data_IF_031409350435
#
_entry.id   IF_031409350435
#
_cell.length_a   1.000
_cell.length_b   1.000
_cell.length_c   1.000
_cell.angle_alpha   90.00
_cell.angle_beta   90.00
_cell.angle_gamma   90.00
#
_symmetry.space_group_name_H-M   'P 1'
#
loop_
_entity.id
_entity.type
_entity.pdbx_description
1 polymer ?
#
# COMPACT_ATOMS: atom_id res chain seq x y z
N UNK A 1 0.34 8.28 23.42
CA UNK A 1 -0.12 8.93 22.12
C UNK A 1 -0.78 7.32 22.35
N UNK A 2 -2.07 8.16 21.73
CA UNK A 2 -3.53 6.85 21.63
C UNK A 2 -4.01 7.07 20.50
N UNK A 3 -5.13 6.35 19.85
CA UNK A 3 -5.45 6.72 18.66
C UNK A 3 -7.57 6.99 19.45
N UNK A 4 -8.13 8.14 19.28
CA UNK A 4 -9.00 8.52 19.46
C UNK A 4 -10.25 7.76 18.62
N UNK A 5 -10.43 6.89 17.94
CA UNK A 5 -11.29 6.00 17.46
C UNK A 5 -10.34 4.83 16.58
N UNK A 6 -11.07 3.38 16.51
CA UNK A 6 -10.30 2.27 15.67
C UNK A 6 -10.77 2.15 14.44
N UNK A 7 -11.24 2.98 13.61
CA UNK A 7 -11.41 2.70 12.45
C UNK A 7 -11.64 4.90 11.25
N UNK A 8 -11.07 4.27 9.90
CA UNK A 8 -11.50 5.30 9.51
C UNK A 8 -12.59 5.40 8.85
N UNK A 9 -13.19 7.00 9.05
CA UNK A 9 -14.47 6.92 8.31
C UNK A 9 -14.71 7.18 6.65
N UNK A 10 -15.24 7.19 5.91
CA UNK A 10 -15.72 6.97 4.58
C UNK A 10 -14.90 7.81 3.84
N UNK A 11 -15.15 9.03 4.16
CA UNK A 11 -14.29 10.56 4.00
C UNK A 11 -12.70 10.11 3.95
N UNK A 12 -12.63 9.89 5.38
CA UNK A 12 -11.45 10.19 5.17
C UNK A 12 -10.45 8.94 4.19
N UNK A 13 -11.05 8.24 4.17
CA UNK A 13 -10.80 6.76 3.70
C UNK A 13 -10.66 7.12 1.99
N UNK A 14 -11.32 7.90 1.49
CA UNK A 14 -11.88 8.55 -0.02
C UNK A 14 -10.62 9.33 0.48
N UNK A 15 -10.44 10.47 0.62
CA UNK A 15 -9.25 11.46 0.83
C UNK A 15 -7.79 10.77 0.61
N UNK A 16 -7.57 9.71 1.74
CA UNK A 16 -6.39 8.78 1.99
C UNK A 16 -6.16 8.37 0.50
N UNK A 17 -7.11 7.35 0.22
CA UNK A 17 -6.69 6.40 -0.80
C UNK A 17 -6.77 7.83 -2.34
N UNK A 18 -7.18 8.96 -2.94
CA UNK A 18 -7.11 10.00 -3.70
C UNK A 18 -5.50 10.36 -3.42
N UNK A 19 -4.93 10.77 -2.41
CA UNK A 19 -4.12 11.54 -2.55
C UNK A 19 -2.86 10.47 -2.60
N UNK A 20 -3.13 9.10 -2.21
CA UNK A 20 -1.86 7.77 -2.51
C UNK A 20 -1.72 7.30 -3.94
N UNK A 21 -3.13 7.69 -4.36
CA UNK A 21 -2.66 7.13 -6.29
C UNK A 21 -1.87 8.13 -7.27
N UNK A 22 -1.83 9.64 -6.24
CA UNK A 22 -0.99 10.24 -7.20
C UNK A 22 0.56 10.16 -6.94
N UNK A 23 0.87 9.37 -6.17
CA UNK A 23 2.55 9.17 -6.11
C UNK A 23 2.78 7.67 -6.75
N UNK A 24 4.02 7.56 -6.77
CA UNK A 24 4.56 6.57 -8.18
C UNK A 24 5.02 5.68 -7.02
N UNK A 25 6.21 6.19 -5.83
CA UNK A 25 6.91 5.14 -5.29
C UNK A 25 5.68 4.78 -4.56
N UNK A 26 6.37 3.48 -3.94
CA UNK A 26 5.66 2.54 -3.17
C UNK A 26 6.36 2.86 -1.64
N UNK A 27 7.14 3.61 -1.30
CA UNK A 27 7.67 3.64 0.03
C UNK A 27 7.30 5.18 0.15
N UNK A 28 7.18 5.73 -0.75
CA UNK A 28 6.56 7.20 -0.32
C UNK A 28 4.75 7.39 -0.06
N UNK A 29 4.21 6.02 -0.87
CA UNK A 29 3.17 5.75 -0.39
C UNK A 29 3.08 5.39 0.96
N UNK A 30 3.43 4.56 1.23
CA UNK A 30 3.50 4.18 2.46
C UNK A 30 3.83 5.12 3.70
N UNK A 31 4.61 5.40 4.02
CA UNK A 31 5.16 6.87 4.64
C UNK A 31 4.01 7.97 4.46
N UNK A 32 3.02 8.03 3.51
CA UNK A 32 2.50 9.03 3.86
C UNK A 32 0.94 8.77 3.87
N UNK A 33 0.50 7.11 3.73
CA UNK A 33 -0.81 6.19 4.55
C UNK A 33 -0.74 6.72 6.06
N UNK A 34 0.77 5.86 6.48
CA UNK A 34 0.77 5.96 7.60
C UNK A 34 0.93 7.34 8.28
N UNK A 35 0.95 8.62 8.10
CA UNK A 35 0.90 9.80 8.17
C UNK A 35 -0.51 10.73 8.22
N UNK A 36 -1.21 10.44 6.74
CA UNK A 36 -2.69 10.56 6.91
C UNK A 36 -3.61 9.68 8.24
N UNK A 37 -3.18 8.32 8.35
CA UNK A 37 -4.14 7.75 8.87
C UNK A 37 -3.76 7.85 10.71
N UNK A 38 -2.43 8.16 10.82
CA UNK A 38 -2.21 8.69 12.17
C UNK A 38 -3.08 10.17 12.09
N UNK A 39 -2.40 11.39 11.69
CA UNK A 39 -3.13 12.32 11.79
C UNK A 39 -4.63 12.59 12.14
N UNK A 40 -5.78 11.66 10.97
CA UNK A 40 -7.00 11.55 11.25
C UNK A 40 -7.30 10.56 12.62
N UNK A 41 -6.76 9.93 13.35
CA UNK A 41 -7.16 9.15 14.63
C UNK A 41 -6.07 9.62 15.49
N UNK A 42 -5.36 10.31 15.42
CA UNK A 42 -4.65 10.98 17.06
C UNK A 42 -3.86 12.24 16.97
N UNK A 43 -4.61 13.12 18.13
CA UNK A 43 -4.40 14.09 18.35
C UNK A 43 -3.52 14.84 18.19
N UNK A 44 -2.57 14.53 18.95
CA UNK A 44 -0.79 14.44 18.98
C UNK A 44 -0.01 14.74 17.80
N UNK A 45 -0.92 13.92 16.65
CA UNK A 45 -0.31 14.21 14.83
C UNK A 45 -0.20 15.78 14.40
N UNK A 46 -1.11 16.50 14.82
CA UNK A 46 -1.24 18.29 14.22
C UNK A 46 -0.19 18.69 14.92
N UNK A 47 0.31 18.05 15.91
CA UNK A 47 1.88 19.02 16.42
C UNK A 47 3.10 18.89 15.22
N UNK A 48 3.09 17.93 14.50
CA UNK A 48 3.91 17.03 13.60
C UNK A 48 4.10 17.86 12.17
N UNK A 49 5.27 18.35 11.49
CA UNK A 49 5.02 19.11 10.19
C UNK A 49 5.01 18.36 9.15
N UNK A 50 4.55 17.08 8.89
CA UNK A 50 4.76 16.28 7.65
C UNK A 50 4.34 15.10 7.60
N UNK A 51 3.94 14.22 7.06
CA UNK A 51 3.80 13.27 6.99
C UNK A 51 4.88 12.08 7.26
N UNK A 52 6.46 12.87 7.15
CA UNK A 52 7.28 11.94 7.33
C UNK A 52 7.84 12.05 8.89
N UNK A 53 7.48 13.10 9.75
CA UNK A 53 7.24 13.19 11.23
C UNK A 53 6.26 12.17 11.64
N UNK A 54 5.41 12.56 11.11
CA UNK A 54 4.34 11.66 11.77
C UNK A 54 4.52 9.62 11.55
N UNK A 55 5.21 9.50 10.71
CA UNK A 55 5.50 8.05 10.24
C UNK A 55 6.57 8.38 11.72
N UNK A 56 7.78 9.02 11.88
CA UNK A 56 8.89 8.46 12.68
C UNK A 56 8.45 8.48 14.10
N UNK A 57 6.72 9.34 14.40
CA UNK A 57 6.45 9.29 15.60
C UNK A 57 5.69 7.97 15.93
N UNK A 58 5.14 7.67 15.15
CA UNK A 58 4.62 6.03 14.90
C UNK A 58 5.26 5.22 15.11
N UNK A 59 6.33 5.03 14.62
CA UNK A 59 7.45 3.82 14.41
C UNK A 59 8.18 4.14 16.22
N UNK A 60 8.30 5.27 16.34
CA UNK A 60 8.99 5.11 17.94
C UNK A 60 8.18 4.62 18.68
N UNK A 61 6.69 4.96 18.55
CA UNK A 61 5.91 4.89 19.80
C UNK A 61 5.29 3.36 20.02
N UNK A 62 6.03 2.57 18.69
CA UNK A 62 5.77 0.88 18.71
C UNK A 62 3.71 1.00 18.41
N UNK A 63 2.91 2.21 17.46
CA UNK A 63 2.14 1.97 16.91
C UNK A 63 1.89 1.03 16.14
N UNK A 64 0.84 -0.03 16.27
CA UNK A 64 0.90 -0.86 15.19
C UNK A 64 -0.49 -0.43 14.05
N UNK A 65 -0.78 0.43 13.59
CA UNK A 65 -2.10 0.66 12.81
C UNK A 65 -2.98 -0.38 11.88
N UNK A 66 -1.90 -1.17 11.66
CA UNK A 66 -2.70 -2.59 11.21
C UNK A 66 -3.66 -3.22 12.35
N UNK A 67 -3.24 -3.17 12.84
CA UNK A 67 -4.14 -4.08 14.13
C UNK A 67 -5.13 -2.76 14.87
N UNK A 68 -4.43 -1.75 14.97
CA UNK A 68 -5.81 -0.78 15.54
C UNK A 68 -6.24 -0.37 14.99
N UNK A 69 -6.80 -0.39 13.72
CA UNK A 69 -7.48 0.24 13.11
C UNK A 69 -7.83 -0.50 11.74
N UNK A 70 -9.66 -1.03 12.19
CA UNK A 70 -10.63 -1.73 11.81
C UNK A 70 -9.89 -1.95 10.03
N UNK A 71 -10.68 -1.00 9.58
CA UNK A 71 -10.79 -0.78 8.40
C UNK A 71 -9.05 0.01 7.69
N UNK A 72 -8.00 -0.87 8.15
CA UNK A 72 -6.89 -0.24 7.41
C UNK A 72 -6.42 -1.21 6.27
N UNK A 73 -6.65 -2.30 5.87
CA UNK A 73 -6.42 -2.85 4.76
C UNK A 73 -7.17 -2.31 3.76
N UNK A 74 -8.47 -2.02 4.37
CA UNK A 74 -9.02 -0.77 2.68
C UNK A 74 -8.11 -0.36 1.73
N UNK A 75 -7.37 0.61 2.61
CA UNK A 75 -6.61 1.70 1.69
C UNK A 75 -5.72 0.97 0.99
N UNK A 76 -4.84 0.07 0.84
CA UNK A 76 -4.02 -0.47 -0.04
C UNK A 76 -4.71 -1.77 -1.18
N UNK A 77 -5.99 -1.58 -0.72
CA UNK A 77 -6.78 -2.66 -1.68
C UNK A 77 -7.43 -1.45 -2.63
N UNK A 78 -7.98 -0.15 -2.03
CA UNK A 78 -8.44 0.68 -3.10
C UNK A 78 -7.26 1.54 -3.96
N UNK A 79 -6.50 1.49 -2.97
CA UNK A 79 -5.00 2.19 -4.19
C UNK A 79 -4.73 0.74 -5.15
N UNK A 80 -4.66 0.11 -4.62
CA UNK A 80 -4.50 -1.07 -5.86
C UNK A 80 -5.65 -1.03 -7.06
N UNK A 81 -6.59 -1.09 -6.49
CA UNK A 81 -8.28 -0.90 -7.43
C UNK A 81 -8.07 0.52 -8.47
N UNK A 82 -7.81 1.42 -8.00
CA UNK A 82 -7.66 2.39 -8.80
C UNK A 82 -6.42 2.61 -9.39
N UNK A 83 -5.49 1.98 -9.02
CA UNK A 83 -4.43 2.27 -10.12
C UNK A 83 -4.26 0.82 -10.93
N UNK A 84 -5.05 0.08 -11.08
CA UNK A 84 -5.43 -0.81 -11.98
C UNK A 84 -4.60 -1.99 -11.88
N UNK A 85 -4.60 -2.40 -10.06
CA UNK A 85 -3.58 -3.32 -9.90
C UNK A 85 -5.13 -4.50 -8.59
N UNK A 86 -5.37 -5.61 -9.11
CA UNK A 86 -6.06 -6.16 -8.09
C UNK A 86 -5.28 -7.67 -7.79
N UNK A 87 -6.38 -8.01 -6.76
CA UNK A 87 -5.41 -9.13 -6.64
C UNK A 87 -4.91 -10.97 -7.18
N UNK A 88 -5.61 -10.62 -8.31
CA UNK A 88 -5.48 -11.46 -9.54
C UNK A 88 -4.38 -11.15 -9.88
N UNK A 89 -4.16 -9.94 -10.64
CA UNK A 89 -3.02 -9.50 -11.15
C UNK A 89 -1.32 -9.96 -9.88
N UNK A 90 -1.81 -9.51 -8.90
CA UNK A 90 -0.73 -9.69 -8.02
C UNK A 90 -0.30 -10.67 -7.45
N UNK A 91 -0.87 -11.74 -7.59
CA UNK A 91 -0.62 -13.02 -7.38
C UNK A 91 0.08 -13.74 -8.58
N UNK A 92 -0.60 -13.50 -9.90
CA UNK A 92 -0.03 -13.75 -11.28
C UNK A 92 1.29 -13.31 -11.12
N UNK A 93 1.80 -12.20 -11.05
CA UNK A 93 3.12 -11.60 -11.02
C UNK A 93 3.96 -12.04 -9.86
N UNK A 94 3.59 -12.31 -8.80
CA UNK A 94 4.19 -13.33 -7.50
C UNK A 94 4.74 -14.61 -8.21
N UNK A 95 3.89 -15.31 -9.21
CA UNK A 95 3.88 -16.71 -8.96
C UNK A 95 4.87 -17.04 -10.40
N UNK A 96 4.77 -15.90 -11.22
CA UNK A 96 6.00 -15.55 -11.96
C UNK A 96 7.17 -15.40 -11.61
N UNK A 97 7.30 -14.42 -10.20
CA UNK A 97 8.44 -14.13 -9.83
C UNK A 97 9.01 -14.99 -9.20
N UNK A 98 7.99 -15.77 -8.77
CA UNK A 98 8.86 -17.56 -8.20
C UNK A 98 9.38 -18.49 -8.77
N UNK A 99 8.58 -18.30 -10.48
CA UNK A 99 9.24 -19.13 -11.46
C UNK A 99 10.62 -18.58 -12.05
N UNK A 100 10.51 -17.23 -11.42
CA UNK A 100 12.09 -16.44 -12.43
C UNK A 100 13.34 -16.93 -11.87
N UNK A 101 12.58 -17.56 -10.33
CA UNK A 101 14.19 -18.06 -9.50
C UNK A 101 14.65 -19.19 -10.19
N UNK A 102 14.08 -20.12 -10.78
CA UNK A 102 14.22 -21.15 -11.20
C UNK A 102 14.77 -21.46 -12.91
N UNK A 103 14.25 -20.45 -13.74
CA UNK A 103 14.39 -20.42 -14.96
C UNK A 103 15.67 -19.79 -15.42
N UNK A 104 16.29 -19.71 -16.44
CA UNK A 104 16.75 -18.43 -16.98
C UNK A 104 16.13 -17.28 -17.17
N UNK A 105 16.37 -16.07 -17.15
CA UNK A 105 15.51 -14.59 -17.04
C UNK A 105 15.34 -14.62 -18.51
N UNK A 106 15.80 -14.58 -19.15
CA UNK A 106 15.63 -14.51 -20.68
C UNK A 106 14.39 -15.24 -21.36
N UNK A 107 14.48 -16.89 -20.79
CA UNK A 107 13.42 -17.44 -20.98
C UNK A 107 12.20 -17.15 -20.61
N UNK A 108 12.38 -17.10 -19.14
CA UNK A 108 11.22 -16.70 -18.75
C UNK A 108 10.60 -15.16 -19.01
N UNK A 109 10.93 -14.46 -19.65
CA UNK A 109 10.55 -13.13 -20.07
C UNK A 109 10.07 -13.43 -21.44
N UNK A 110 10.52 -14.55 -21.66
CA UNK A 110 9.60 -14.37 -23.67
C UNK A 110 8.32 -15.59 -22.86
N UNK A 111 8.42 -16.52 -22.27
CA UNK A 111 7.49 -17.27 -21.84
C UNK A 111 6.24 -15.83 -21.28
N UNK A 112 6.54 -14.75 -21.10
CA UNK A 112 5.69 -14.06 -19.74
C UNK A 112 5.46 -13.41 -20.97
N UNK A 113 5.74 -12.99 -21.96
CA UNK A 113 5.68 -12.37 -23.40
C UNK A 113 4.59 -13.02 -24.39
N UNK A 114 4.73 -14.71 -24.00
CA UNK A 114 4.00 -15.67 -24.70
C UNK A 114 2.59 -15.38 -24.14
N UNK A 115 2.51 -16.03 -22.60
CA UNK A 115 0.89 -15.67 -22.44
C UNK A 115 0.03 -14.34 -22.28
N UNK A 116 1.13 -13.06 -22.11
CA UNK A 116 0.98 -12.02 -22.43
C UNK A 116 0.22 -11.67 -23.83
N UNK A 117 0.76 -11.77 -24.78
CA UNK A 117 0.69 -11.99 -26.15
C UNK A 117 0.26 -12.43 -27.41
N UNK A 118 0.32 -14.06 -26.54
CA UNK A 118 0.07 -15.46 -27.31
C UNK A 118 0.27 -16.67 -26.24
N UNK A 119 -0.10 -17.40 -26.43
CA UNK A 119 0.39 -18.36 -25.79
C UNK A 119 1.92 -18.77 -26.75
N UNK A 120 2.69 -19.18 -26.00
CA UNK A 120 3.71 -19.97 -26.61
C UNK A 120 4.58 -20.27 -25.54
N UNK A 121 5.87 -21.08 -25.91
CA UNK A 121 6.22 -22.06 -24.88
C UNK A 121 5.78 -22.32 -23.43
#
# INVERSE_FOLDING_TARGET
MKLNRNYLTSDELVGIVNELVQHESAVEREIIKVGMVAQCLIDEMDEYKDCNAMYDAIMENDIDLDMEVNNYYMIDKLVNKELGIDTTVRVFLESLNSKLQGFDLNNSIEQLKGVMGSANK
#
